data_IF_748857316111
#
_entry.id   IF_748857316111
#
_cell.length_a   1.000
_cell.length_b   1.000
_cell.length_c   1.000
_cell.angle_alpha   90.00
_cell.angle_beta   90.00
_cell.angle_gamma   90.00
#
_symmetry.space_group_name_H-M   'P 1'
#
loop_
_entity.id
_entity.type
_entity.pdbx_description
1 polymer ?
#
# COMPACT_ATOMS: atom_id res chain seq x y z
N UNK A 1 18.87 5.75 -10.69
CA UNK A 1 18.30 5.23 -10.05
C UNK A 1 18.88 5.23 -8.43
N UNK A 2 18.96 5.94 -7.77
CA UNK A 2 20.10 6.23 -6.67
C UNK A 2 18.63 6.12 -5.06
N UNK A 3 18.06 4.69 -5.09
CA UNK A 3 17.08 4.17 -4.47
C UNK A 3 18.12 3.74 -2.99
N UNK A 4 17.51 4.69 -2.08
CA UNK A 4 17.92 4.52 -0.66
C UNK A 4 19.19 4.21 -0.01
N UNK A 5 20.18 5.21 -0.33
CA UNK A 5 21.85 5.14 0.16
C UNK A 5 22.02 5.18 1.45
N UNK A 6 20.70 5.00 2.52
CA UNK A 6 20.87 4.71 4.03
C UNK A 6 19.87 4.23 4.65
N UNK A 7 19.80 2.88 4.12
CA UNK A 7 18.70 1.93 4.89
C UNK A 7 18.73 2.18 6.62
N UNK A 8 19.72 2.48 6.97
CA UNK A 8 20.19 2.68 8.91
C UNK A 8 19.21 4.12 8.92
N UNK A 9 19.10 5.27 8.35
CA UNK A 9 18.09 6.47 8.09
C UNK A 9 16.75 6.07 8.02
N UNK A 10 16.58 5.29 7.47
CA UNK A 10 15.16 4.93 6.51
C UNK A 10 14.66 4.52 8.47
N UNK A 11 15.20 2.92 8.77
CA UNK A 11 15.22 1.83 9.67
C UNK A 11 14.79 3.13 10.81
N UNK A 12 15.22 4.10 11.10
CA UNK A 12 15.79 5.27 12.33
C UNK A 12 14.15 5.96 12.30
N UNK A 13 14.16 6.36 11.32
CA UNK A 13 12.43 7.43 11.01
C UNK A 13 11.50 6.19 11.26
N UNK A 14 11.44 5.04 10.38
CA UNK A 14 9.93 3.93 10.42
C UNK A 14 9.98 3.30 11.85
N UNK A 15 11.30 2.95 12.31
CA UNK A 15 11.27 2.21 13.51
C UNK A 15 9.92 2.71 14.88
N UNK A 16 9.91 3.82 15.36
CA UNK A 16 9.14 4.32 16.28
C UNK A 16 7.54 3.97 15.64
N UNK A 17 7.48 4.37 14.23
CA UNK A 17 5.94 4.49 13.99
C UNK A 17 5.51 3.04 13.29
N UNK A 18 6.30 1.83 13.38
CA UNK A 18 6.00 0.52 13.48
C UNK A 18 5.87 -0.07 15.15
N UNK A 19 6.26 0.64 16.12
CA UNK A 19 5.25 0.36 17.55
C UNK A 19 3.69 0.19 17.51
N UNK A 20 3.04 0.03 16.21
CA UNK A 20 1.68 0.33 16.55
C UNK A 20 0.99 -1.15 16.06
N UNK A 21 0.34 -2.09 16.93
CA UNK A 21 -0.60 -2.77 17.29
C UNK A 21 0.30 -4.22 16.98
N UNK A 22 0.79 -4.51 18.53
CA UNK A 22 0.47 -5.60 18.94
C UNK A 22 0.80 -5.24 20.61
N UNK A 23 -0.54 -5.86 21.22
CA UNK A 23 -1.16 -6.26 22.76
C UNK A 23 -0.43 -5.61 23.77
N UNK A 24 -1.42 -4.89 24.46
CA UNK A 24 -1.73 -4.32 26.12
C UNK A 24 -1.32 -5.76 26.93
N UNK A 25 -0.35 -6.87 26.44
CA UNK A 25 -0.12 -7.82 27.44
C UNK A 25 1.18 -7.56 27.82
N UNK A 26 1.98 -7.25 29.25
CA UNK A 26 3.36 -6.74 29.76
C UNK A 26 4.45 -8.30 29.76
N UNK A 27 4.33 -8.91 28.64
CA UNK A 27 4.95 -10.01 29.05
C UNK A 27 5.26 -10.44 27.43
N UNK A 28 6.63 -8.87 26.90
CA UNK A 28 7.39 -8.86 26.07
C UNK A 28 7.73 -10.44 25.42
N UNK A 29 6.88 -10.68 24.36
CA UNK A 29 7.49 -11.83 23.25
C UNK A 29 8.51 -11.53 22.54
N UNK A 30 9.36 -12.01 22.86
CA UNK A 30 10.54 -12.28 22.70
C UNK A 30 10.69 -12.70 21.23
N UNK A 31 10.92 -11.74 20.12
CA UNK A 31 11.03 -12.41 18.85
C UNK A 31 12.41 -13.35 18.51
N UNK A 32 11.97 -14.93 19.36
CA UNK A 32 13.06 -15.96 18.77
C UNK A 32 13.07 -16.19 17.40
N UNK A 33 13.96 -15.75 16.81
CA UNK A 33 14.12 -16.33 15.66
C UNK A 33 14.95 -17.99 15.69
N UNK A 34 14.76 -18.23 14.79
CA UNK A 34 15.32 -19.61 15.10
C UNK A 34 15.89 -19.89 13.52
N UNK A 35 17.12 -20.02 13.24
CA UNK A 35 18.23 -20.20 12.07
C UNK A 35 18.97 -21.32 12.17
N UNK A 36 18.82 -22.43 11.58
CA UNK A 36 19.34 -23.64 11.56
C UNK A 36 19.61 -24.10 12.56
N UNK A 37 17.92 -24.05 13.24
CA UNK A 37 18.27 -24.66 14.96
C UNK A 37 18.51 -24.28 16.05
N UNK A 38 19.09 -23.07 15.76
CA UNK A 38 19.69 -22.96 16.87
C UNK A 38 18.21 -21.32 17.04
N UNK A 39 18.14 -20.70 18.41
CA UNK A 39 17.20 -20.00 18.66
C UNK A 39 18.16 -18.97 18.87
N UNK A 40 17.82 -17.58 18.52
CA UNK A 40 18.72 -15.93 18.52
C UNK A 40 17.36 -14.93 19.27
N UNK A 41 17.66 -14.78 20.25
CA UNK A 41 17.30 -13.52 20.98
C UNK A 41 18.75 -12.55 21.08
N UNK A 42 19.20 -12.34 20.74
CA UNK A 42 20.48 -11.01 21.26
C UNK A 42 20.01 -10.45 19.63
N UNK A 43 19.73 -8.74 19.81
CA UNK A 43 19.48 -7.97 19.61
C UNK A 43 20.35 -8.12 18.28
N UNK A 44 21.83 -7.69 18.14
CA UNK A 44 23.12 -7.69 17.65
C UNK A 44 23.01 -8.82 16.19
N UNK A 45 22.99 -10.38 17.09
CA UNK A 45 22.71 -11.36 15.87
C UNK A 45 21.68 -11.36 15.16
N UNK A 46 20.37 -10.98 15.72
CA UNK A 46 18.72 -10.48 14.89
C UNK A 46 19.36 -9.60 14.26
N UNK A 47 20.22 -8.85 13.86
CA UNK A 47 20.33 -7.34 13.42
C UNK A 47 21.05 -8.19 11.89
N UNK A 48 21.90 -8.87 12.62
CA UNK A 48 22.76 -9.51 11.04
C UNK A 48 22.04 -10.39 10.50
N UNK A 49 21.38 -11.13 10.94
CA UNK A 49 20.83 -12.46 10.43
C UNK A 49 19.67 -11.56 9.77
N UNK A 50 19.08 -10.65 9.63
CA UNK A 50 18.04 -9.66 9.02
C UNK A 50 18.59 -9.03 7.87
N UNK A 51 20.02 -8.54 8.05
CA UNK A 51 20.94 -7.83 7.00
C UNK A 51 21.48 -8.89 5.86
N UNK A 52 21.73 -9.76 6.36
CA UNK A 52 22.23 -10.90 5.83
C UNK A 52 20.90 -11.47 4.61
N UNK A 53 20.03 -11.69 4.96
CA UNK A 53 18.42 -12.15 4.70
C UNK A 53 18.35 -11.12 3.48
N UNK A 54 18.29 -9.87 3.47
CA UNK A 54 17.90 -9.09 2.86
C UNK A 54 18.47 -8.70 1.95
N UNK A 55 20.56 -8.64 1.94
CA UNK A 55 21.20 -8.00 1.25
C UNK A 55 21.50 -9.40 0.37
N UNK A 56 21.13 -10.52 0.72
CA UNK A 56 21.24 -11.68 0.04
C UNK A 56 20.04 -11.88 -1.03
N UNK A 57 18.61 -11.25 -0.60
CA UNK A 57 17.63 -11.01 -1.57
C UNK A 57 18.32 -9.96 -3.09
N UNK A 58 19.08 -11.02 -3.89
CA UNK A 58 18.79 -10.25 -5.34
C UNK A 58 17.88 -10.65 -6.00
N UNK A 59 17.13 -9.50 -6.77
CA UNK A 59 16.44 -9.69 -7.86
C UNK A 59 16.74 -10.66 -9.31
N UNK A 60 16.00 -12.07 -8.75
CA UNK A 60 17.16 -12.90 -9.72
C UNK A 60 16.20 -12.29 -11.84
N UNK A 61 16.73 -11.67 -12.05
CA UNK A 61 16.20 -11.11 -13.19
C UNK A 61 16.95 -12.13 -14.41
N UNK A 62 17.33 -13.34 -13.80
CA UNK A 62 17.89 -14.23 -15.06
C UNK A 62 16.82 -15.24 -14.94
N UNK A 63 15.47 -14.87 -14.98
CA UNK A 63 14.25 -15.57 -15.06
C UNK A 63 14.63 -15.28 -16.80
N UNK A 64 14.78 -17.05 -17.50
CA UNK A 64 14.42 -17.15 -18.91
C UNK A 64 12.87 -16.70 -19.38
N UNK A 65 12.80 -15.49 -20.30
CA UNK A 65 10.93 -15.04 -20.89
C UNK A 65 10.38 -16.30 -20.97
N UNK A 66 10.82 -17.39 -21.46
CA UNK A 66 9.96 -18.78 -21.10
C UNK A 66 8.98 -19.16 -19.75
N UNK A 67 10.02 -18.81 -19.29
CA UNK A 67 9.46 -19.42 -17.32
C UNK A 67 8.47 -18.05 -17.03
N UNK A 68 8.64 -17.00 -17.36
CA UNK A 68 7.83 -15.91 -16.84
C UNK A 68 6.17 -15.94 -17.64
N UNK A 69 6.43 -16.76 -19.11
CA UNK A 69 5.25 -16.59 -19.56
C UNK A 69 4.51 -17.93 -19.24
N UNK A 70 5.31 -18.99 -18.57
CA UNK A 70 4.33 -19.82 -18.17
C UNK A 70 4.01 -19.54 -16.63
N UNK A 71 4.61 -18.73 -16.03
CA UNK A 71 3.95 -18.04 -14.48
C UNK A 71 2.82 -17.19 -14.68
N UNK A 72 2.93 -16.59 -16.09
CA UNK A 72 1.58 -15.40 -16.19
C UNK A 72 0.37 -16.61 -16.77
N UNK A 73 0.47 -17.34 -17.75
CA UNK A 73 -0.11 -18.37 -17.95
C UNK A 73 -0.87 -18.90 -16.98
N UNK A 74 -0.21 -19.87 -16.29
CA UNK A 74 -0.49 -20.27 -15.33
C UNK A 74 -1.45 -19.40 -13.62
N UNK A 75 -0.84 -18.53 -13.61
CA UNK A 75 -1.35 -18.00 -12.85
C UNK A 75 -2.69 -16.71 -13.35
N UNK A 76 -2.68 -16.85 -14.48
CA UNK A 76 -3.76 -15.87 -15.20
C UNK A 76 -4.44 -16.20 -16.17
N UNK A 77 -3.91 -17.35 -16.76
CA UNK A 77 -4.97 -17.61 -17.65
C UNK A 77 -6.39 -17.66 -17.65
N UNK A 78 -6.89 -18.00 -16.31
CA UNK A 78 -8.02 -18.24 -15.56
C UNK A 78 -8.93 -16.61 -15.29
N UNK A 79 -7.75 -15.59 -15.68
CA UNK A 79 -8.50 -14.42 -15.64
C UNK A 79 -8.95 -14.14 -16.84
N UNK A 80 -10.89 -14.50 -16.84
CA UNK A 80 -11.48 -14.08 -17.74
C UNK A 80 -11.27 -12.60 -18.50
N UNK A 81 -10.49 -12.43 -19.14
CA UNK A 81 -10.52 -11.15 -20.19
C UNK A 81 -11.53 -10.87 -20.58
N UNK A 82 -13.06 -11.44 -20.09
CA UNK A 82 -14.19 -11.02 -20.61
C UNK A 82 -14.68 -9.94 -19.91
N UNK A 83 -13.84 -10.09 -18.70
CA UNK A 83 -14.06 -8.79 -18.23
C UNK A 83 -13.41 -7.39 -17.88
N UNK A 84 -13.03 -6.95 -18.97
CA UNK A 84 -12.24 -5.74 -18.76
C UNK A 84 -13.33 -5.07 -18.75
N UNK A 85 -13.45 -4.24 -17.45
CA UNK A 85 -14.69 -2.84 -17.10
C UNK A 85 -13.73 -1.84 -18.48
N UNK A 86 -15.24 -1.64 -19.10
CA UNK A 86 -14.80 -0.68 -20.10
C UNK A 86 -14.32 0.70 -19.31
N UNK A 87 -13.66 0.79 -18.71
CA UNK A 87 -12.38 1.78 -18.35
C UNK A 87 -13.19 3.13 -19.04
N UNK A 88 -14.25 4.16 -18.49
CA UNK A 88 -14.73 5.14 -19.77
C UNK A 88 -14.38 6.11 -18.69
N UNK A 89 -13.66 7.54 -18.88
CA UNK A 89 -13.61 8.49 -18.26
C UNK A 89 -14.85 8.97 -18.30
N UNK A 90 -15.70 9.30 -17.55
CA UNK A 90 -16.93 10.58 -17.86
C UNK A 90 -17.03 11.68 -16.83
N UNK A 91 -17.19 12.56 -17.60
CA UNK A 91 -17.63 13.93 -16.87
C UNK A 91 -18.60 13.72 -15.95
N UNK A 92 -17.61 13.99 -14.38
CA UNK A 92 -18.88 14.18 -13.28
C UNK A 92 -19.43 15.11 -13.12
N UNK A 93 -20.70 15.55 -12.81
CA UNK A 93 -21.03 16.74 -12.10
C UNK A 93 -20.90 16.85 -10.75
N UNK A 94 -21.69 18.05 -10.54
CA UNK A 94 -21.55 18.34 -8.71
C UNK A 94 -22.81 17.55 -8.37
N UNK A 95 -23.73 17.17 -9.16
CA UNK A 95 -24.44 16.47 -8.51
C UNK A 95 -24.79 15.06 -8.30
N UNK A 96 -24.11 14.26 -9.35
CA UNK A 96 -23.48 12.98 -8.75
C UNK A 96 -22.39 12.48 -8.21
N UNK A 97 -21.61 13.86 -8.04
CA UNK A 97 -20.47 13.67 -6.96
C UNK A 97 -21.33 13.96 -5.49
N UNK A 98 -21.95 14.51 -5.64
CA UNK A 98 -22.95 15.15 -4.32
C UNK A 98 -23.33 13.80 -3.93
N UNK A 99 -24.11 12.73 -4.65
CA UNK A 99 -24.87 11.33 -4.44
C UNK A 99 -24.00 10.22 -4.03
N UNK A 100 -22.59 10.24 -5.11
CA UNK A 100 -21.58 9.36 -4.47
C UNK A 100 -20.71 9.96 -3.05
N UNK A 101 -20.72 11.41 -2.82
CA UNK A 101 -20.17 11.38 -1.22
C UNK A 101 -21.71 11.23 0.09
N UNK A 102 -22.58 11.04 -0.47
CA UNK A 102 -23.66 10.42 0.59
C UNK A 102 -23.95 8.90 0.40
N UNK A 103 -23.79 8.29 -0.60
CA UNK A 103 -23.49 6.99 -0.34
C UNK A 103 -22.36 6.61 0.29
N UNK A 104 -21.20 7.06 0.58
CA UNK A 104 -19.85 6.57 1.43
C UNK A 104 -20.65 6.35 3.09
N UNK A 105 -20.07 5.48 3.60
CA UNK A 105 -20.17 5.12 4.73
C UNK A 105 -19.79 6.03 5.84
N UNK A 106 -20.58 6.49 6.63
CA UNK A 106 -20.32 7.37 8.13
C UNK A 106 -19.30 7.03 8.77
N UNK A 107 -19.46 5.78 9.07
CA UNK A 107 -18.49 5.17 9.90
C UNK A 107 -17.13 4.94 9.43
N UNK A 108 -16.74 4.95 8.41
CA UNK A 108 -15.49 4.87 7.72
C UNK A 108 -14.29 5.11 8.41
N UNK A 109 -13.72 5.03 8.85
CA UNK A 109 -11.94 5.64 9.06
C UNK A 109 -11.64 6.42 7.80
N UNK A 110 -11.15 7.80 8.31
CA UNK A 110 -10.44 8.59 7.50
C UNK A 110 -9.11 7.55 6.48
N UNK A 111 -9.26 7.55 5.40
CA UNK A 111 -8.13 6.92 4.50
C UNK A 111 -7.10 7.66 4.23
N UNK A 112 -6.29 7.45 3.46
CA UNK A 112 -4.67 7.84 3.42
C UNK A 112 -4.60 9.26 3.52
N UNK A 113 -5.66 10.36 3.24
CA UNK A 113 -5.52 11.64 3.21
C UNK A 113 -5.72 11.85 4.72
N UNK A 114 -5.76 11.37 5.85
CA UNK A 114 -6.64 11.97 6.71
C UNK A 114 -7.73 12.72 7.59
N UNK A 115 -8.67 12.83 6.14
CA UNK A 115 -9.85 13.20 6.37
C UNK A 115 -10.75 12.43 6.76
N UNK A 116 -11.70 12.48 7.94
CA UNK A 116 -13.20 11.77 7.92
C UNK A 116 -14.14 11.97 7.18
N UNK A 117 -14.87 10.66 6.38
CA UNK A 117 -16.15 10.91 5.95
C UNK A 117 -17.04 11.54 6.53
N UNK A 118 -17.53 11.96 7.57
CA UNK A 118 -18.37 12.58 8.41
C UNK A 118 -17.93 14.14 7.88
N UNK A 119 -16.60 14.51 7.46
CA UNK A 119 -16.85 15.58 7.63
C UNK A 119 -17.05 16.05 5.93
N UNK A 120 -16.68 14.56 5.05
CA UNK A 120 -16.88 15.51 3.86
C UNK A 120 -18.05 15.30 3.64
N UNK A 121 -19.13 14.49 4.24
CA UNK A 121 -20.42 14.42 4.17
C UNK A 121 -21.48 15.99 4.76
N UNK A 122 -20.31 16.12 5.59
CA UNK A 122 -21.43 17.77 6.19
C UNK A 122 -20.99 18.76 5.66
N UNK A 123 -20.17 18.70 4.70
CA UNK A 123 -19.49 19.49 3.92
C UNK A 123 -19.75 18.76 2.42
N UNK A 124 -20.13 18.50 2.01
CA UNK A 124 -20.87 18.28 0.95
C UNK A 124 -20.69 19.06 -0.67
N UNK A 125 -21.62 19.98 0.09
CA UNK A 125 -22.37 21.50 -1.15
C UNK A 125 -21.02 22.19 -1.01
N UNK A 126 -19.63 22.44 -0.34
CA UNK A 126 -18.65 22.99 -0.08
C UNK A 126 -17.40 22.13 -1.25
N UNK A 127 -17.60 21.15 -1.55
CA UNK A 127 -16.56 19.93 -2.15
C UNK A 127 -16.60 19.77 -3.46
N UNK A 128 -18.19 19.43 -3.70
CA UNK A 128 -19.14 18.97 -5.10
C UNK A 128 -18.27 19.39 -6.28
N UNK A 129 -18.28 20.86 -6.21
CA UNK A 129 -17.72 21.87 -7.02
C UNK A 129 -16.75 21.46 -7.59
N UNK A 130 -15.90 21.29 -5.86
CA UNK A 130 -14.30 21.15 -6.41
C UNK A 130 -13.58 20.29 -6.87
N UNK A 131 -14.36 19.15 -6.36
CA UNK A 131 -14.57 17.47 -6.60
C UNK A 131 -14.68 17.47 -8.37
N UNK A 132 -15.89 17.74 -8.27
CA UNK A 132 -16.28 18.05 -9.94
C UNK A 132 -15.38 18.31 -11.00
N UNK A 133 -14.72 19.70 -10.45
CA UNK A 133 -13.47 20.26 -11.65
C UNK A 133 -12.26 19.31 -11.11
N UNK A 134 -11.80 18.68 -10.00
CA UNK A 134 -10.76 18.11 -9.96
C UNK A 134 -10.61 16.51 -11.06
N UNK A 135 -12.21 15.81 -10.97
CA UNK A 135 -12.37 15.02 -11.95
C UNK A 135 -12.30 14.91 -13.27
N UNK A 136 -12.72 16.25 -13.30
CA UNK A 136 -13.20 16.86 -15.17
C UNK A 136 -11.98 17.46 -15.30
N UNK A 137 -10.87 17.35 -14.81
CA UNK A 137 -9.48 18.77 -14.95
C UNK A 137 -8.80 17.60 -15.77
N UNK A 138 -8.84 18.40 -17.42
CA UNK A 138 -7.96 17.70 -18.52
C UNK A 138 -6.67 18.38 -18.37
N UNK A 139 -5.98 17.69 -17.86
CA UNK A 139 -4.28 17.98 -18.43
C UNK A 139 -4.21 19.02 -19.47
N UNK A 140 -4.37 20.14 -19.55
CA UNK A 140 -3.38 20.53 -20.78
C UNK A 140 -2.43 20.37 -21.27
N UNK A 141 -2.00 18.75 -21.94
CA UNK A 141 -0.72 18.86 -22.93
C UNK A 141 -0.67 19.55 -23.56
N UNK A 142 0.41 20.53 -23.13
CA UNK A 142 1.56 21.09 -24.43
C UNK A 142 2.70 20.22 -24.75
#
# INVERSE_FOLDING_TARGET
MNDFKNAKKFWKFYSPLVKIKSDKSSNGTTINIKVNEKIVDEKEELCDIFNNFFTTIKSSSNVPIENSIAFINDNFANSNSNFLPDFKFSFNNSNEINDSISDLNYSSGAGVCGIPTMCLKNSSFKFKSIIAYLLNFKTRSQ
#
